data_IF_914448494613
#
_entry.id   IF_914448494613
#
_cell.length_a   1.000
_cell.length_b   1.000
_cell.length_c   1.000
_cell.angle_alpha   90.00
_cell.angle_beta   90.00
_cell.angle_gamma   90.00
#
_symmetry.space_group_name_H-M   'P 1'
#
loop_
_entity.id
_entity.type
_entity.pdbx_description
1 polymer ?
#
# COMPACT_ATOMS: atom_id res chain seq x y z
N UNK A 1 -34.21 41.79 22.50
CA UNK A 1 -33.90 42.26 23.51
C UNK A 1 -32.50 42.36 23.73
N UNK A 2 -31.70 43.46 23.38
CA UNK A 2 -31.62 44.73 24.21
C UNK A 2 -30.03 44.17 24.58
N UNK A 3 -28.96 44.83 23.93
CA UNK A 3 -27.92 45.89 23.60
C UNK A 3 -27.92 46.51 24.82
N UNK A 4 -26.96 47.59 25.33
CA UNK A 4 -25.21 47.76 24.51
C UNK A 4 -24.86 48.55 26.39
N UNK A 5 -23.84 49.19 25.46
CA UNK A 5 -22.79 50.55 25.67
C UNK A 5 -21.52 50.07 26.65
N UNK A 6 -20.76 51.62 26.96
CA UNK A 6 -20.18 52.47 26.27
C UNK A 6 -18.92 52.91 26.81
N UNK A 7 -18.47 53.23 25.80
CA UNK A 7 -17.47 54.89 25.66
C UNK A 7 -16.81 55.38 26.90
N UNK A 8 -15.65 56.05 26.69
CA UNK A 8 -15.05 57.49 27.70
C UNK A 8 -13.50 57.55 27.22
N UNK A 9 -12.78 58.29 26.39
CA UNK A 9 -12.60 59.39 26.04
C UNK A 9 -12.19 60.31 27.23
N UNK A 10 -11.39 61.50 27.28
CA UNK A 10 -10.59 62.67 27.81
C UNK A 10 -9.47 62.43 27.78
N UNK A 11 -8.85 63.72 27.30
CA UNK A 11 -8.07 64.71 26.63
C UNK A 11 -7.88 65.17 27.73
N UNK A 12 -6.81 66.19 27.57
CA UNK A 12 -6.49 67.58 27.80
C UNK A 12 -4.91 67.59 28.16
N UNK A 13 -4.45 68.56 28.08
CA UNK A 13 -3.85 70.04 27.73
C UNK A 13 -2.96 70.75 28.17
N UNK A 14 -1.82 71.57 27.41
CA UNK A 14 -1.24 72.20 27.15
C UNK A 14 -0.68 72.82 28.33
N UNK A 15 0.80 73.08 28.15
CA UNK A 15 1.27 74.28 29.29
C UNK A 15 2.62 74.45 28.36
N UNK A 16 2.76 75.62 27.74
CA UNK A 16 4.05 76.67 27.41
C UNK A 16 4.57 77.31 28.52
N UNK A 17 5.95 77.15 28.79
CA UNK A 17 6.80 78.68 28.96
C UNK A 17 8.30 78.83 27.70
N UNK A 18 8.51 79.37 28.02
CA UNK A 18 9.47 80.30 27.77
C UNK A 18 10.59 80.89 28.20
N UNK A 19 11.43 81.26 27.87
CA UNK A 19 12.77 81.52 27.61
C UNK A 19 14.08 81.88 28.46
N UNK A 20 15.39 81.90 27.69
CA UNK A 20 16.17 82.79 27.60
C UNK A 20 17.19 82.65 28.10
N UNK A 21 18.63 82.75 27.44
CA UNK A 21 19.93 83.16 27.56
C UNK A 21 21.07 82.35 27.85
N UNK A 22 21.90 82.58 26.91
CA UNK A 22 23.30 82.00 26.69
C UNK A 22 24.12 83.03 27.48
N UNK A 23 25.72 82.83 27.98
CA UNK A 23 26.53 82.33 26.70
C UNK A 23 27.36 81.60 27.62
N UNK A 24 28.92 81.23 26.85
CA UNK A 24 29.96 81.38 26.89
C UNK A 24 30.28 80.17 27.53
N UNK A 25 31.40 79.77 27.16
CA UNK A 25 32.77 78.59 26.87
C UNK A 25 33.48 77.78 26.40
N UNK A 26 33.88 77.52 25.54
CA UNK A 26 34.63 76.00 25.09
C UNK A 26 35.32 75.20 25.92
N UNK A 27 35.05 73.90 26.36
CA UNK A 27 35.78 72.84 27.08
C UNK A 27 35.97 71.38 26.42
N UNK A 28 37.19 71.69 25.98
CA UNK A 28 37.64 70.40 25.35
C UNK A 28 37.65 69.14 26.08
N UNK A 29 36.74 68.75 24.88
CA UNK A 29 35.96 66.98 25.29
C UNK A 29 37.22 66.13 24.42
N UNK A 30 37.77 65.07 25.44
CA UNK A 30 38.80 64.16 24.61
C UNK A 30 37.95 63.49 23.56
N UNK A 31 37.99 63.20 22.71
CA UNK A 31 37.78 62.27 21.67
C UNK A 31 38.01 61.05 21.93
N UNK A 32 36.76 60.05 22.59
CA UNK A 32 37.17 59.16 22.87
C UNK A 32 37.28 58.20 21.43
N UNK A 33 37.96 57.78 21.25
CA UNK A 33 38.51 56.45 20.01
C UNK A 33 37.26 55.32 20.36
N UNK A 34 35.90 55.34 19.86
CA UNK A 34 35.32 53.82 19.45
C UNK A 34 35.73 53.19 18.53
N UNK A 35 36.84 52.13 18.85
CA UNK A 35 37.13 51.33 18.32
C UNK A 35 36.21 50.36 18.18
N UNK A 36 34.94 50.49 17.18
CA UNK A 36 34.26 48.65 16.78
C UNK A 36 34.74 48.02 16.99
N UNK A 37 34.90 47.00 17.81
CA UNK A 37 35.52 45.77 17.40
C UNK A 37 34.58 45.06 17.19
N UNK A 38 34.43 45.18 15.64
CA UNK A 38 33.47 43.65 15.04
C UNK A 38 33.57 42.99 15.36
N UNK A 39 33.37 42.07 16.47
CA UNK A 39 33.34 40.39 16.60
C UNK A 39 33.24 39.64 15.33
N UNK A 40 33.81 38.76 15.52
CA UNK A 40 33.66 37.95 13.90
C UNK A 40 32.50 36.85 13.93
N UNK A 41 31.76 37.76 13.34
CA UNK A 41 30.30 36.52 13.27
C UNK A 41 30.20 35.49 12.35
N UNK A 42 31.55 34.70 12.86
CA UNK A 42 31.92 33.52 11.99
C UNK A 42 31.80 31.83 12.78
N UNK A 43 31.48 32.03 14.13
CA UNK A 43 31.07 30.71 14.59
C UNK A 43 30.08 30.05 14.99
N UNK A 44 28.94 30.85 14.40
CA UNK A 44 27.85 30.30 14.55
C UNK A 44 27.14 29.46 13.17
N UNK A 45 27.80 30.50 11.88
CA UNK A 45 27.45 30.16 11.10
C UNK A 45 28.52 28.81 10.39
N UNK A 46 29.71 28.70 11.25
CA UNK A 46 30.20 26.93 10.81
C UNK A 46 29.66 26.11 11.47
N UNK A 47 29.39 26.37 12.88
CA UNK A 47 28.34 25.46 13.24
C UNK A 47 27.00 25.16 12.81
N UNK A 48 26.29 25.65 11.71
CA UNK A 48 25.18 25.21 11.23
C UNK A 48 26.08 24.54 10.36
N UNK A 49 27.06 24.99 9.45
CA UNK A 49 27.27 23.95 8.33
C UNK A 49 28.03 22.47 8.92
N UNK A 50 28.34 22.51 9.76
CA UNK A 50 28.62 21.41 10.67
C UNK A 50 27.86 20.29 10.41
N UNK A 51 26.68 20.83 11.71
CA UNK A 51 25.68 20.26 11.43
C UNK A 51 24.86 19.67 10.32
N UNK A 52 24.58 20.40 9.44
CA UNK A 52 24.52 20.61 7.82
C UNK A 52 24.98 19.12 7.32
N UNK A 53 26.20 19.14 7.75
CA UNK A 53 27.72 18.18 6.96
C UNK A 53 27.03 16.97 7.81
N UNK A 54 26.97 16.68 9.24
CA UNK A 54 26.51 15.48 9.77
C UNK A 54 25.31 14.60 9.38
N UNK A 55 24.05 16.06 9.52
CA UNK A 55 22.78 15.15 9.55
C UNK A 55 22.92 14.77 7.48
N UNK A 56 23.35 15.41 6.59
CA UNK A 56 23.64 14.78 5.28
C UNK A 56 24.98 13.58 5.29
N UNK A 57 25.62 13.58 5.83
CA UNK A 57 26.68 12.74 6.29
C UNK A 57 25.80 11.27 6.60
N UNK A 58 24.85 11.03 7.44
CA UNK A 58 24.07 10.18 8.21
C UNK A 58 22.91 9.97 7.05
N UNK A 59 22.32 10.47 6.94
CA UNK A 59 21.22 10.42 5.63
C UNK A 59 21.45 9.87 4.73
N UNK A 60 22.39 10.63 3.94
CA UNK A 60 23.43 9.79 2.40
C UNK A 60 23.30 8.42 2.22
N UNK A 61 23.90 7.58 3.45
CA UNK A 61 23.61 6.09 3.40
C UNK A 61 22.63 5.14 3.86
N UNK A 62 21.35 5.89 4.52
CA UNK A 62 19.93 5.17 4.94
C UNK A 62 19.48 5.78 3.75
N UNK A 63 19.52 6.41 2.77
CA UNK A 63 19.08 6.93 1.54
C UNK A 63 19.36 6.06 0.63
N UNK A 64 20.51 5.84 0.27
CA UNK A 64 21.14 5.05 -0.63
C UNK A 64 20.96 3.28 -0.01
N UNK A 65 20.47 2.91 1.05
CA UNK A 65 20.51 1.65 1.55
C UNK A 65 18.81 1.32 1.38
N UNK A 66 17.97 2.34 1.58
CA UNK A 66 16.68 2.26 0.88
C UNK A 66 16.61 1.88 -0.42
N UNK A 67 16.94 3.19 -1.08
CA UNK A 67 17.42 3.41 -2.72
C UNK A 67 17.96 1.66 -2.89
N UNK A 68 18.84 1.40 -2.86
CA UNK A 68 19.82 -0.22 -2.73
C UNK A 68 18.18 -0.99 -2.85
N UNK A 69 18.00 -1.30 -1.39
CA UNK A 69 16.69 -2.03 -1.10
C UNK A 69 15.57 -1.82 -2.12
N UNK A 70 14.98 -1.12 -2.32
CA UNK A 70 13.95 -0.71 -3.37
C UNK A 70 14.45 -1.38 -4.79
N UNK A 71 15.68 -1.20 -5.31
CA UNK A 71 15.91 -1.36 -6.72
C UNK A 71 16.62 -3.06 -6.93
N UNK A 72 16.93 -3.47 -5.32
CA UNK A 72 17.28 -5.09 -5.85
C UNK A 72 15.78 -5.87 -6.02
N UNK A 73 15.87 -5.95 -7.00
CA UNK A 73 14.46 -6.69 -7.63
C UNK A 73 14.82 -8.29 -7.76
N UNK A 74 13.79 -9.39 -7.29
CA UNK A 74 13.44 -10.72 -7.46
C UNK A 74 13.68 -11.34 -8.91
N UNK A 75 14.61 -11.98 -9.33
CA UNK A 75 14.58 -12.42 -10.68
C UNK A 75 13.08 -13.41 -10.91
N UNK A 76 12.08 -12.38 -11.64
CA UNK A 76 10.84 -13.07 -11.93
C UNK A 76 10.78 -13.79 -13.13
N UNK A 77 12.05 -13.75 -13.98
CA UNK A 77 12.03 -14.67 -15.44
C UNK A 77 12.11 -16.26 -14.89
N UNK A 78 12.56 -16.55 -14.21
CA UNK A 78 12.33 -18.18 -13.49
C UNK A 78 11.40 -18.46 -13.60
N UNK A 79 10.06 -17.62 -13.13
CA UNK A 79 8.54 -18.01 -12.92
C UNK A 79 8.31 -17.95 -14.23
N UNK A 80 8.71 -17.97 -15.25
CA UNK A 80 8.47 -18.73 -16.88
C UNK A 80 8.31 -20.33 -17.02
N UNK A 81 9.39 -20.50 -16.15
CA UNK A 81 9.11 -22.48 -16.49
C UNK A 81 9.35 -22.96 -15.33
N UNK A 82 9.50 -22.29 -13.95
CA UNK A 82 9.49 -22.76 -12.74
C UNK A 82 8.41 -22.53 -11.73
N UNK A 83 7.95 -23.00 -11.02
CA UNK A 83 7.26 -23.03 -9.73
C UNK A 83 8.21 -22.58 -8.74
N UNK A 84 7.48 -21.43 -7.85
CA UNK A 84 8.00 -21.34 -6.72
C UNK A 84 8.11 -22.21 -5.74
N UNK A 85 8.70 -22.20 -4.62
CA UNK A 85 9.51 -23.73 -3.41
C UNK A 85 8.08 -22.92 -2.20
N UNK A 86 8.37 -21.77 -2.03
CA UNK A 86 7.68 -21.67 -0.81
C UNK A 86 7.08 -19.87 -1.45
N UNK A 87 6.65 -19.44 -0.91
CA UNK A 87 6.02 -17.61 -0.81
C UNK A 87 6.35 -16.82 0.52
N UNK A 88 6.70 -15.65 0.29
CA UNK A 88 6.59 -14.89 1.51
C UNK A 88 5.39 -14.83 2.05
N UNK A 89 4.59 -14.75 1.69
CA UNK A 89 2.91 -15.16 1.94
C UNK A 89 2.91 -16.46 2.99
N UNK A 90 3.56 -17.19 2.66
CA UNK A 90 3.38 -18.62 3.60
C UNK A 90 4.29 -18.50 4.42
N UNK A 91 6.09 -17.73 4.12
CA UNK A 91 6.47 -17.82 5.81
C UNK A 91 5.86 -17.20 6.23
N UNK A 92 5.38 -15.82 5.95
CA UNK A 92 4.58 -14.95 6.67
C UNK A 92 3.30 -15.06 7.65
N UNK A 93 2.68 -16.27 7.01
CA UNK A 93 1.51 -16.75 7.66
C UNK A 93 2.77 -18.17 8.82
N UNK A 94 3.26 -18.92 8.92
CA UNK A 94 3.97 -19.85 9.73
C UNK A 94 4.76 -19.23 10.57
N UNK A 95 5.44 -17.74 10.51
CA UNK A 95 5.86 -16.77 11.64
C UNK A 95 5.36 -16.66 12.43
N UNK A 96 3.60 -15.69 11.95
CA UNK A 96 2.69 -15.56 12.56
C UNK A 96 1.68 -16.58 13.76
N UNK A 97 1.81 -17.51 13.63
CA UNK A 97 1.45 -18.67 13.98
C UNK A 97 2.49 -19.34 15.11
N UNK A 98 3.91 -19.07 14.86
CA UNK A 98 4.85 -19.49 16.08
C UNK A 98 4.82 -18.53 16.56
N UNK A 99 5.00 -17.20 16.01
CA UNK A 99 4.84 -16.30 17.75
C UNK A 99 3.55 -16.07 18.69
N UNK A 100 2.83 -16.93 18.13
CA UNK A 100 1.11 -17.45 18.83
C UNK A 100 1.30 -18.71 19.33
N UNK A 101 2.22 -18.97 19.45
CA UNK A 101 2.75 -20.81 20.40
C UNK A 101 2.16 -21.98 19.61
N UNK A 102 1.46 -22.12 17.96
CA UNK A 102 1.01 -22.62 17.73
C UNK A 102 1.54 -22.78 16.13
N UNK A 103 1.34 -24.30 15.69
CA UNK A 103 1.90 -24.58 14.35
C UNK A 103 1.10 -24.55 13.22
N UNK A 104 0.80 -24.38 11.90
CA UNK A 104 0.19 -24.50 11.07
C UNK A 104 0.58 -25.54 9.90
N UNK A 105 -0.35 -26.54 9.91
CA UNK A 105 0.25 -27.11 8.90
C UNK A 105 -0.39 -26.26 7.27
N UNK A 106 0.80 -26.80 6.36
CA UNK A 106 1.09 -26.33 5.10
C UNK A 106 -0.30 -27.23 3.93
N UNK A 107 -0.91 -26.93 3.73
CA UNK A 107 -1.68 -27.85 2.96
C UNK A 107 -1.29 -27.31 1.26
N UNK A 108 -0.50 -27.55 -0.04
CA UNK A 108 -0.76 -27.14 -0.81
C UNK A 108 0.05 -27.87 -2.07
N UNK A 109 -0.85 -27.95 -2.64
CA UNK A 109 -0.96 -28.75 -3.78
C UNK A 109 -0.76 -27.63 -5.35
N UNK A 110 -0.20 -27.93 -6.39
CA UNK A 110 0.45 -27.60 -7.76
C UNK A 110 -0.24 -27.97 -8.43
N UNK A 111 -0.99 -27.13 -9.43
CA UNK A 111 -1.85 -27.97 -10.63
C UNK A 111 -1.64 -26.79 -11.83
N UNK A 112 -1.42 -27.22 -12.95
CA UNK A 112 -1.37 -26.74 -14.25
C UNK A 112 -2.35 -25.85 -14.18
N UNK A 113 -2.74 -24.76 -14.87
CA UNK A 113 -3.51 -23.74 -15.49
C UNK A 113 -4.98 -24.68 -15.97
N UNK A 114 -4.76 -25.80 -16.73
CA UNK A 114 -5.54 -26.46 -17.72
C UNK A 114 -6.22 -27.33 -16.71
N UNK A 115 -5.54 -27.84 -15.45
CA UNK A 115 -6.41 -28.69 -14.65
C UNK A 115 -6.76 -27.97 -13.43
N UNK A 116 -7.28 -26.72 -13.89
CA UNK A 116 -7.99 -26.05 -12.69
C UNK A 116 -9.25 -25.39 -13.81
N UNK A 117 -10.54 -25.83 -13.32
CA UNK A 117 -11.94 -25.42 -13.41
C UNK A 117 -11.67 -24.16 -14.70
N UNK A 118 -12.37 -24.14 -15.53
CA UNK A 118 -12.48 -22.56 -16.00
C UNK A 118 -13.45 -22.11 -15.35
N UNK A 119 -14.72 -22.61 -14.52
CA UNK A 119 -15.62 -22.16 -13.65
C UNK A 119 -14.43 -20.83 -12.58
N UNK A 120 -13.56 -21.41 -12.16
CA UNK A 120 -12.70 -20.81 -10.87
C UNK A 120 -11.76 -20.15 -11.62
N UNK A 121 -10.95 -19.99 -12.76
CA UNK A 121 -10.65 -18.95 -13.34
C UNK A 121 -11.31 -17.73 -13.85
N UNK A 122 -12.74 -18.04 -14.35
CA UNK A 122 -13.48 -17.04 -14.77
C UNK A 122 -14.29 -16.03 -12.82
N UNK A 123 -14.35 -17.07 -12.47
CA UNK A 123 -14.48 -16.23 -11.02
C UNK A 123 -14.29 -15.99 -10.34
N UNK A 124 -12.80 -16.25 -10.37
CA UNK A 124 -11.72 -15.21 -9.77
C UNK A 124 -11.09 -14.00 -10.60
N UNK A 125 -10.81 -13.82 -11.69
CA UNK A 125 -10.96 -12.51 -12.41
C UNK A 125 -12.40 -11.93 -12.34
N UNK A 126 -13.35 -12.29 -12.21
CA UNK A 126 -14.44 -11.34 -11.61
C UNK A 126 -14.39 -10.67 -10.80
N UNK A 127 -14.31 -11.35 -9.82
CA UNK A 127 -14.18 -11.07 -8.42
C UNK A 127 -12.82 -10.08 -8.07
N UNK A 128 -11.60 -10.31 -8.42
CA UNK A 128 -10.74 -9.65 -8.23
C UNK A 128 -10.06 -8.76 -8.96
N UNK A 129 -10.59 -9.27 -10.21
CA UNK A 129 -9.67 -8.18 -11.29
C UNK A 129 -10.53 -8.16 -13.12
N UNK A 130 -11.60 -7.89 -12.78
CA UNK A 130 -12.43 -7.83 -13.98
C UNK A 130 -11.47 -7.81 -15.53
N UNK A 131 -10.62 -6.45 -15.23
CA UNK A 131 -10.33 -6.55 -16.76
C UNK A 131 -8.47 -6.45 -16.51
N UNK A 132 -8.15 -7.85 -16.15
CA UNK A 132 -6.94 -8.56 -15.96
C UNK A 132 -6.33 -8.89 -17.06
N UNK A 133 -6.93 -9.29 -18.22
CA UNK A 133 -6.92 -9.66 -19.21
C UNK A 133 -6.09 -8.40 -20.48
N UNK A 134 -6.55 -7.08 -19.97
CA UNK A 134 -6.54 -5.86 -20.99
C UNK A 134 -5.99 -4.98 -20.51
N UNK A 135 -5.23 -4.80 -18.81
CA UNK A 135 -4.52 -3.58 -18.33
C UNK A 135 -2.95 -4.68 -18.49
N UNK A 136 -1.81 -3.92 -18.17
CA UNK A 136 -0.65 -4.36 -18.23
C UNK A 136 -0.18 -3.86 -16.33
N UNK A 137 -1.01 -4.77 -15.70
CA UNK A 137 -0.80 -4.90 -14.05
C UNK A 137 -1.32 -3.96 -13.11
N UNK A 138 -1.89 -3.05 -13.79
CA UNK A 138 -2.76 -2.00 -12.76
C UNK A 138 -4.27 -1.70 -13.54
N UNK A 139 -5.02 -1.53 -13.13
CA UNK A 139 -6.42 -1.04 -13.73
C UNK A 139 -6.48 0.35 -12.69
N UNK A 140 -5.89 0.76 -14.36
CA UNK A 140 -5.83 2.65 -13.58
C UNK A 140 -7.69 2.66 -13.33
N UNK A 141 -8.57 3.35 -14.10
CA UNK A 141 -9.62 3.19 -13.74
C UNK A 141 -10.55 2.56 -13.26
N UNK A 142 -10.02 1.50 -12.76
CA UNK A 142 -10.95 0.19 -11.58
C UNK A 142 -10.18 1.30 -10.64
N UNK A 143 -9.01 1.47 -9.92
CA UNK A 143 -8.39 2.33 -8.77
C UNK A 143 -8.98 3.79 -9.04
N UNK A 144 -9.43 4.64 -10.12
CA UNK A 144 -10.46 5.76 -10.34
C UNK A 144 -11.29 5.32 -9.41
N UNK A 145 -12.46 4.22 -10.22
CA UNK A 145 -13.35 4.62 -9.98
C UNK A 145 -14.12 3.96 -8.19
N UNK A 146 -12.90 2.98 -7.79
CA UNK A 146 -12.62 2.47 -6.54
C UNK A 146 -12.44 3.53 -5.29
N UNK A 147 -11.83 4.87 -5.58
CA UNK A 147 -10.97 6.05 -5.36
C UNK A 147 -12.51 6.67 -4.87
N UNK A 148 -12.94 7.22 -5.73
CA UNK A 148 -14.49 7.51 -5.98
C UNK A 148 -15.79 7.23 -5.55
N UNK A 149 -15.86 5.83 -5.28
CA UNK A 149 -17.01 5.07 -4.66
C UNK A 149 -16.57 5.42 -2.82
N UNK A 150 -15.01 4.95 -2.57
CA UNK A 150 -14.58 4.96 -1.37
C UNK A 150 -15.06 6.76 -0.86
N UNK A 151 -14.69 7.63 -1.61
CA UNK A 151 -15.07 9.24 -1.36
C UNK A 151 -16.10 9.05 -1.21
N UNK A 152 -17.32 9.05 -2.07
CA UNK A 152 -19.18 8.97 -1.62
C UNK A 152 -19.12 8.44 -0.48
N UNK A 153 -18.86 6.77 -0.35
CA UNK A 153 -19.25 6.42 0.92
C UNK A 153 -19.06 6.68 1.94
N UNK A 154 -17.52 7.36 2.24
CA UNK A 154 -16.81 7.64 3.49
C UNK A 154 -16.15 6.46 4.02
N UNK A 155 -16.44 5.17 3.28
CA UNK A 155 -15.62 4.17 3.88
C UNK A 155 -14.49 3.43 2.98
N UNK A 156 -13.16 3.22 3.08
CA UNK A 156 -12.71 2.35 2.50
C UNK A 156 -12.96 0.86 2.06
N UNK A 157 -14.39 0.85 1.33
CA UNK A 157 -15.41 -0.13 0.62
C UNK A 157 -14.60 -1.40 -0.26
N UNK A 158 -13.98 -0.41 -1.51
CA UNK A 158 -13.05 -1.03 -2.59
C UNK A 158 -12.37 -1.52 -2.40
N UNK A 159 -11.04 -1.99 -3.17
CA UNK A 159 -10.15 -2.44 -3.66
C UNK A 159 -9.73 -2.11 -4.94
N UNK A 160 -8.32 -1.91 -5.21
CA UNK A 160 -8.12 -1.34 -6.77
C UNK A 160 -7.22 -1.73 -7.12
N UNK A 161 -6.46 -3.08 -5.88
CA UNK A 161 -5.51 -3.91 -6.85
C UNK A 161 -5.58 -5.22 -7.14
N UNK A 162 -5.01 -5.43 -8.62
CA UNK A 162 -5.31 -6.50 -9.30
C UNK A 162 -4.69 -7.78 -8.76
N UNK A 163 -5.01 -8.57 -9.87
CA UNK A 163 -4.56 -10.38 -9.65
C UNK A 163 -2.61 -10.20 -9.63
N UNK A 164 -2.14 -9.57 -10.64
CA UNK A 164 -0.43 -9.27 -10.86
C UNK A 164 -0.35 -8.87 -9.19
N UNK A 165 -0.79 -7.63 -8.96
CA UNK A 165 -0.46 -6.86 -7.46
C UNK A 165 -0.46 -7.73 -6.50
N UNK A 166 -1.46 -8.50 -6.28
CA UNK A 166 -1.51 -9.93 -5.35
C UNK A 166 -0.86 -10.33 -5.39
N UNK A 167 0.11 -10.97 -6.75
CA UNK A 167 0.46 -12.41 -7.22
C UNK A 167 2.10 -11.73 -6.12
N UNK A 168 2.55 -10.59 -6.76
CA UNK A 168 3.36 -9.63 -6.25
C UNK A 168 4.39 -9.72 -4.95
N UNK A 169 2.70 -9.33 -3.92
CA UNK A 169 2.64 -9.59 -2.58
C UNK A 169 2.70 -10.80 -1.92
N UNK A 170 2.14 -11.69 -3.07
CA UNK A 170 1.91 -13.17 -2.14
C UNK A 170 3.34 -13.94 -1.97
N UNK A 171 3.88 -13.83 -3.09
CA UNK A 171 5.20 -14.18 -3.99
C UNK A 171 6.60 -13.81 -2.52
N UNK A 172 6.72 -12.21 -2.95
CA UNK A 172 8.04 -11.66 -1.99
C UNK A 172 7.80 -11.30 -1.25
N UNK A 173 6.68 -10.42 -0.64
CA UNK A 173 6.80 -9.16 0.24
C UNK A 173 5.82 -9.87 1.46
N UNK A 174 6.40 -8.97 2.86
CA UNK A 174 6.26 -8.89 3.93
C UNK A 174 4.51 -8.74 4.06
N UNK A 175 3.66 -9.22 4.85
CA UNK A 175 2.03 -8.01 5.22
C UNK A 175 2.51 -6.94 5.65
N UNK A 176 3.10 -6.45 6.21
CA UNK A 176 3.09 -5.20 6.94
C UNK A 176 2.80 -4.34 5.81
N UNK A 177 2.13 -3.32 6.15
CA UNK A 177 1.76 -1.86 5.64
C UNK A 177 2.43 -1.22 5.71
N UNK A 178 3.17 -0.24 4.73
CA UNK A 178 3.87 0.29 4.52
C UNK A 178 4.38 1.15 3.19
N UNK A 179 4.47 2.49 2.72
CA UNK A 179 4.59 2.81 1.36
C UNK A 179 5.56 2.48 0.51
N UNK A 180 6.88 1.83 1.07
CA UNK A 180 7.98 1.40 0.56
C UNK A 180 7.27 -0.01 0.32
N UNK A 181 7.29 -0.52 0.70
CA UNK A 181 6.41 -2.10 0.32
C UNK A 181 5.45 -1.68 -0.72
N UNK A 182 4.45 -0.71 -0.67
CA UNK A 182 3.93 -0.83 -1.93
C UNK A 182 4.60 -0.15 -3.27
N UNK A 183 5.28 0.51 -2.84
CA UNK A 183 6.65 1.03 -3.99
C UNK A 183 7.11 -0.60 -4.81
N UNK A 184 7.71 -1.23 -3.77
CA UNK A 184 8.36 -2.39 -4.53
C UNK A 184 7.13 -3.42 -5.03
N UNK A 185 5.73 -3.35 -4.35
CA UNK A 185 4.70 -4.36 -4.94
C UNK A 185 4.66 -3.79 -6.15
N UNK A 186 4.58 -2.28 -6.79
CA UNK A 186 4.70 -1.56 -7.91
C UNK A 186 5.33 -2.38 -8.71
N UNK A 187 6.71 -2.04 -8.63
CA UNK A 187 8.12 -2.70 -9.85
C UNK A 187 8.21 -3.83 -9.76
N UNK A 188 7.56 -4.64 -9.04
CA UNK A 188 7.98 -6.18 -9.08
C UNK A 188 6.59 -6.70 -9.99
N UNK A 189 4.74 -6.16 -9.58
CA UNK A 189 3.76 -5.80 -10.47
C UNK A 189 4.56 -5.71 -12.04
N UNK A 190 5.09 -4.53 -12.18
CA UNK A 190 5.65 -4.42 -13.53
C UNK A 190 6.78 -5.05 -14.06
N UNK A 191 7.50 -5.73 -13.39
CA UNK A 191 8.28 -6.82 -13.60
C UNK A 191 7.36 -7.89 -14.35
N UNK A 192 6.76 -8.84 -13.26
CA UNK A 192 5.57 -9.84 -13.60
C UNK A 192 5.36 -9.41 -14.94
N UNK A 193 4.37 -8.65 -15.40
CA UNK A 193 3.93 -8.36 -16.56
C UNK A 193 4.54 -8.24 -17.52
N UNK A 194 5.96 -7.74 -17.82
CA UNK A 194 7.17 -7.88 -18.77
C UNK A 194 7.57 -8.91 -19.28
N UNK A 195 7.92 -9.99 -18.50
CA UNK A 195 8.31 -11.58 -18.21
C UNK A 195 7.20 -12.50 -18.03
N UNK A 196 6.04 -12.25 -17.86
CA UNK A 196 5.38 -13.69 -17.83
C UNK A 196 3.84 -13.28 -18.66
N UNK A 197 3.25 -14.41 -19.38
CA UNK A 197 1.92 -14.03 -20.21
C UNK A 197 0.96 -13.87 -18.97
N UNK A 198 0.00 -13.20 -19.46
CA UNK A 198 -1.38 -13.53 -18.00
C UNK A 198 -1.87 -14.97 -17.99
N UNK A 199 -1.77 -15.90 -18.85
CA UNK A 199 -2.51 -17.26 -18.36
C UNK A 199 -1.09 -17.52 -17.14
N UNK A 200 -0.08 -17.53 -17.31
CA UNK A 200 1.48 -17.70 -16.62
C UNK A 200 1.12 -16.83 -15.21
N UNK A 201 0.64 -16.14 -15.50
CA UNK A 201 0.18 -15.22 -14.02
C UNK A 201 -1.01 -15.32 -13.14
N UNK A 202 -2.00 -16.17 -13.67
CA UNK A 202 -2.94 -16.46 -13.28
C UNK A 202 -2.95 -17.56 -12.55
N UNK A 203 -2.07 -18.65 -13.41
CA UNK A 203 -1.86 -19.75 -13.04
C UNK A 203 -0.66 -19.89 -12.06
N UNK A 204 0.17 -18.69 -11.90
CA UNK A 204 0.73 -18.73 -10.29
C UNK A 204 -0.19 -18.35 -9.46
N UNK A 205 -1.04 -16.98 -9.34
CA UNK A 205 -2.09 -16.82 -8.63
C UNK A 205 -3.06 -17.65 -7.82
N UNK A 206 -3.39 -18.51 -8.83
CA UNK A 206 -4.35 -19.55 -8.62
C UNK A 206 -3.80 -20.36 -7.41
N UNK A 207 -2.31 -20.82 -7.93
CA UNK A 207 -1.77 -21.68 -7.16
C UNK A 207 -0.93 -21.20 -5.73
N UNK A 208 -1.03 -20.25 -5.25
CA UNK A 208 0.04 -19.24 -4.68
C UNK A 208 -0.85 -18.53 -3.12
N UNK A 209 -2.03 -18.15 -3.55
CA UNK A 209 -3.37 -17.33 -3.05
C UNK A 209 -3.70 -18.49 -1.62
N UNK A 210 -4.05 -17.45 -0.51
CA UNK A 210 -4.49 -18.04 0.59
C UNK A 210 -5.93 -18.48 0.28
N UNK A 211 -6.42 -19.83 0.38
CA UNK A 211 -7.91 -20.26 0.72
C UNK A 211 -8.19 -20.93 2.03
N UNK A 212 -7.91 -20.05 3.11
CA UNK A 212 -7.99 -21.01 3.94
C UNK A 212 -6.95 -20.82 4.93
N UNK A 213 -6.81 -21.08 6.15
CA UNK A 213 -5.87 -21.14 7.03
C UNK A 213 -5.16 -22.76 6.97
N UNK A 214 -4.03 -22.24 6.25
CA UNK A 214 -2.47 -22.94 5.75
C UNK A 214 -2.97 -23.72 4.45
N UNK A 215 -4.37 -23.02 4.20
CA UNK A 215 -4.62 -24.00 2.85
C UNK A 215 -3.97 -22.73 1.15
N UNK A 216 -3.30 -23.17 0.69
CA UNK A 216 -2.67 -22.52 -0.45
C UNK A 216 -3.06 -23.31 -2.02
N UNK A 217 -3.12 -22.55 -2.48
CA UNK A 217 -3.51 -22.96 -4.07
C UNK A 217 -5.24 -23.57 -4.26
N UNK A 218 -5.28 -23.33 -5.62
CA UNK A 218 -6.60 -23.97 -5.98
C UNK A 218 -7.18 -25.57 -5.57
N UNK A 219 -6.34 -26.23 -5.92
CA UNK A 219 -6.39 -28.06 -5.59
C UNK A 219 -6.64 -27.93 -4.30
N UNK A 220 -5.48 -27.61 -3.50
CA UNK A 220 -5.85 -27.77 -2.28
C UNK A 220 -7.13 -27.43 -1.40
N UNK A 221 -7.49 -26.15 -1.67
CA UNK A 221 -8.72 -25.24 -2.20
C UNK A 221 -9.70 -26.47 -1.83
N UNK A 222 -10.04 -26.55 -3.40
CA UNK A 222 -11.34 -27.41 -3.51
C UNK A 222 -11.03 -28.72 -2.79
N UNK A 223 -9.90 -29.65 -2.25
CA UNK A 223 -9.99 -30.34 -1.79
C UNK A 223 -10.41 -30.25 -0.04
N UNK A 224 -9.96 -29.21 -0.13
CA UNK A 224 -10.43 -28.69 1.42
C UNK A 224 -11.82 -28.46 1.72
N UNK A 225 -12.24 -27.77 1.49
CA UNK A 225 -13.73 -27.54 1.01
C UNK A 225 -15.11 -27.94 0.69
N UNK A 226 -14.49 -29.09 -0.66
CA UNK A 226 -15.31 -29.32 -1.47
C UNK A 226 -15.06 -31.06 -1.71
N UNK A 227 -13.94 -31.61 -1.46
CA UNK A 227 -13.12 -33.43 -1.24
C UNK A 227 -13.58 -33.68 -2.67
N UNK A 228 -13.17 -32.29 -3.65
CA UNK A 228 -13.22 -32.83 -5.00
C UNK A 228 -11.49 -32.28 -6.05
N UNK A 229 -11.17 -32.69 -7.07
CA UNK A 229 -10.27 -31.67 -7.75
C UNK A 229 -11.05 -30.00 -7.64
N UNK A 230 -9.88 -29.55 -8.58
CA UNK A 230 -10.18 -27.88 -8.53
C UNK A 230 -10.62 -27.97 -10.19
N UNK A 231 -10.37 -29.16 -11.01
CA UNK A 231 -10.70 -29.53 -12.04
C UNK A 231 -12.24 -29.36 -12.23
N UNK A 232 -12.93 -30.24 -11.19
CA UNK A 232 -14.37 -30.87 -11.16
C UNK A 232 -15.11 -29.62 -10.60
N UNK A 233 -14.73 -28.75 -10.33
CA UNK A 233 -15.49 -27.49 -9.49
C UNK A 233 -16.23 -27.42 -10.56
N UNK A 234 -18.24 -26.92 -9.88
CA UNK A 234 -18.73 -26.18 -10.73
C UNK A 234 -18.73 -25.13 -10.36
N UNK A 235 -19.64 -23.89 -11.98
CA UNK A 235 -19.90 -22.66 -11.14
C UNK A 235 -19.88 -21.96 -10.05
N UNK A 236 -21.22 -22.67 -9.28
CA UNK A 236 -21.58 -22.70 -8.04
C UNK A 236 -20.09 -22.72 -7.00
N UNK A 237 -19.87 -23.70 -6.83
CA UNK A 237 -18.26 -24.13 -6.07
C UNK A 237 -17.33 -22.99 -6.33
N UNK A 238 -17.07 -22.65 -7.69
CA UNK A 238 -16.11 -21.76 -7.86
C UNK A 238 -16.45 -19.96 -7.70
N UNK A 239 -17.83 -20.07 -7.50
CA UNK A 239 -17.73 -18.44 -7.14
C UNK A 239 -17.86 -18.32 -5.76
N UNK A 240 -17.81 -19.67 -4.81
CA UNK A 240 -18.05 -19.75 -3.58
C UNK A 240 -16.63 -19.88 -3.04
N UNK A 241 -16.13 -20.22 -4.03
CA UNK A 241 -14.19 -19.97 -3.30
C UNK A 241 -13.37 -19.15 -4.08
N UNK A 242 -13.99 -18.22 -5.14
CA UNK A 242 -13.60 -16.61 -5.73
C UNK A 242 -14.31 -15.90 -4.43
N UNK A 243 -15.33 -15.65 -4.04
CA UNK A 243 -16.36 -15.12 -2.56
C UNK A 243 -15.23 -15.07 -1.07
N UNK A 244 -14.87 -16.03 -1.05
CA UNK A 244 -13.89 -15.78 0.34
C UNK A 244 -12.24 -14.95 0.03
N UNK A 245 -11.54 -15.44 -0.99
CA UNK A 245 -10.47 -14.53 -1.47
C UNK A 245 -9.78 -13.86 -0.78
N UNK A 246 -10.88 -12.81 -0.37
CA UNK A 246 -10.23 -11.43 0.30
C UNK A 246 -10.20 -11.65 2.24
N UNK A 247 -10.74 -12.10 2.57
CA UNK A 247 -10.40 -12.71 3.89
C UNK A 247 -10.43 -13.97 3.90
N UNK A 248 -10.06 -15.01 3.80
CA UNK A 248 -10.25 -16.80 3.65
C UNK A 248 -9.71 -17.46 4.74
N UNK A 249 -9.17 -16.53 5.92
CA UNK A 249 -9.16 -16.77 7.35
C UNK A 249 -9.89 -16.24 8.08
N UNK A 250 -11.19 -16.05 7.58
CA UNK A 250 -12.25 -15.25 8.15
C UNK A 250 -13.74 -16.28 7.45
N UNK A 251 -13.68 -16.30 6.22
CA UNK A 251 -14.87 -16.99 5.35
C UNK A 251 -14.69 -18.09 5.10
N UNK A 252 -15.68 -18.93 5.37
CA UNK A 252 -16.23 -20.49 5.10
C UNK A 252 -17.01 -20.66 3.76
N UNK A 253 -16.45 -21.28 3.04
CA UNK A 253 -17.67 -21.28 1.80
C UNK A 253 -18.76 -22.01 2.24
N UNK A 254 -18.48 -23.31 2.79
CA UNK A 254 -19.55 -23.36 3.60
C UNK A 254 -20.70 -23.18 4.60
N UNK A 255 -19.72 -22.11 5.57
CA UNK A 255 -20.82 -21.16 6.31
C UNK A 255 -21.17 -19.78 5.65
N UNK A 256 -22.50 -19.94 4.66
CA UNK A 256 -22.87 -18.92 4.10
C UNK A 256 -23.39 -17.93 4.38
N UNK A 257 -23.07 -17.27 5.07
CA UNK A 257 -23.42 -16.05 5.98
C UNK A 257 -23.95 -14.76 5.16
N UNK A 258 -24.71 -14.07 5.24
CA UNK A 258 -25.48 -13.39 4.42
C UNK A 258 -24.41 -12.33 3.44
N UNK A 259 -23.40 -11.97 4.16
CA UNK A 259 -22.33 -10.92 3.56
C UNK A 259 -21.47 -11.77 2.08
N UNK A 260 -21.10 -13.34 2.20
CA UNK A 260 -20.81 -14.16 1.54
C UNK A 260 -21.45 -14.66 0.26
N UNK A 261 -22.98 -14.72 0.49
CA UNK A 261 -23.86 -15.03 -0.29
C UNK A 261 -24.15 -13.79 -1.27
N UNK A 262 -24.13 -12.63 -0.75
CA UNK A 262 -24.11 -11.48 -1.51
C UNK A 262 -22.98 -11.19 -2.73
N UNK A 263 -21.92 -12.04 -2.06
CA UNK A 263 -20.52 -11.43 -3.10
C UNK A 263 -20.64 -12.67 -3.94
N UNK A 264 -20.74 -13.74 -3.78
CA UNK A 264 -21.30 -15.47 -4.15
C UNK A 264 -21.82 -14.94 -5.63
N UNK A 265 -23.18 -14.46 -5.39
CA UNK A 265 -24.41 -13.91 -6.15
C UNK A 265 -23.69 -13.38 -7.28
N UNK A 266 -23.10 -12.12 -6.98
CA UNK A 266 -22.64 -11.37 -7.88
C UNK A 266 -21.58 -11.57 -8.65
N UNK A 267 -20.84 -12.58 -8.43
CA UNK A 267 -20.16 -13.22 -8.73
C UNK A 267 -20.09 -13.90 -10.04
N UNK A 268 -21.62 -15.04 -9.78
CA UNK A 268 -22.12 -15.99 -10.74
C UNK A 268 -22.96 -15.01 -12.04
N UNK A 269 -23.48 -13.82 -11.59
CA UNK A 269 -23.84 -12.85 -12.24
C UNK A 269 -22.88 -12.44 -13.40
N UNK A 270 -21.58 -12.23 -12.92
CA UNK A 270 -20.98 -12.05 -13.69
C UNK A 270 -20.00 -13.01 -14.59
N UNK A 271 -20.27 -14.40 -14.58
CA UNK A 271 -19.71 -14.96 -15.13
C UNK A 271 -20.45 -15.94 -16.24
N UNK A 272 -22.08 -15.36 -15.53
CA UNK A 272 -23.06 -15.73 -16.85
C UNK A 272 -23.22 -14.74 -18.15
N UNK A 273 -22.62 -13.42 -17.69
CA UNK A 273 -22.65 -12.52 -18.57
C UNK A 273 -21.50 -12.84 -19.32
N UNK A 274 -19.90 -12.95 -18.78
CA UNK A 274 -18.86 -13.17 -19.88
C UNK A 274 -18.38 -15.03 -20.42
N UNK A 275 -19.29 -15.23 -21.25
CA UNK A 275 -19.02 -16.77 -21.62
C UNK A 275 -17.80 -16.96 -21.93
N UNK A 276 -17.09 -18.45 -21.53
CA UNK A 276 -15.80 -18.87 -21.32
C UNK A 276 -15.01 -18.20 -22.69
N UNK A 277 -13.84 -17.42 -22.68
CA UNK A 277 -12.87 -17.46 -23.83
C UNK A 277 -12.45 -18.79 -24.12
N UNK A 278 -12.90 -18.95 -25.67
CA UNK A 278 -12.26 -20.35 -25.85
C UNK A 278 -10.47 -20.69 -25.58
N UNK A 279 -10.51 -21.81 -24.95
CA UNK A 279 -9.41 -21.99 -24.47
C UNK A 279 -8.39 -22.10 -26.22
N UNK A 280 -7.10 -21.37 -25.69
CA UNK A 280 -5.87 -21.46 -26.70
C UNK A 280 -5.40 -22.76 -28.12
#
# INVERSE_FOLDING_TARGET
MVTPWARGAGRGARGKYMALISPLAPSLSPRAFHTHRTMPKSTAQSRSRMKAFLIIGLCLPVVAVLFLWLFIMPDVSVLRATNPAVTALMETRQAQAEAQGHTIGRHWMWVPLSRISPYLRQAVVAAEDASFFTHEGFDWEGIKDAALYNLEAGELKRGGSTITQQLAKNLYLSSERSLLRKAREFLITRSLEQHLTKERILELYLNVAEWGQGVYGAEAAAHHHFKKSSRDLTDDEAAWLAAILPSPRRYDPLRKTTALARRHDRILKRIDREPTQPEP
#
